data_IF_730579842671
#
_entry.id   IF_730579842671
#
_cell.length_a   1.000
_cell.length_b   1.000
_cell.length_c   1.000
_cell.angle_alpha   90.00
_cell.angle_beta   90.00
_cell.angle_gamma   90.00
#
_symmetry.space_group_name_H-M   'P 1'
#
loop_
_entity.id
_entity.type
_entity.pdbx_description
1 polymer ?
#
# COMPACT_ATOMS: atom_id res chain seq x y z
N UNK A 1 -19.73 -19.20 6.80
CA UNK A 1 -19.62 -18.66 5.44
C UNK A 1 -20.99 -19.20 5.01
N UNK A 2 -21.75 -18.10 4.33
CA UNK A 2 -22.83 -18.37 3.27
C UNK A 2 -22.69 -18.32 2.30
N UNK A 3 -21.20 -17.33 1.23
CA UNK A 3 -20.80 -17.23 0.04
C UNK A 3 -19.89 -17.48 -0.25
N UNK A 4 -19.28 -17.39 -1.06
CA UNK A 4 -17.82 -17.59 -1.80
C UNK A 4 -17.87 -16.24 -3.10
N UNK A 5 -16.77 -15.48 -2.79
CA UNK A 5 -16.58 -14.31 -3.68
C UNK A 5 -14.99 -14.49 -4.49
N UNK A 6 -15.45 -14.18 -5.62
CA UNK A 6 -13.73 -14.12 -6.27
C UNK A 6 -13.75 -12.39 -7.28
N UNK A 7 -13.27 -12.03 -8.39
CA UNK A 7 -13.27 -11.09 -8.79
C UNK A 7 -13.01 -10.09 -7.89
N UNK A 8 -12.39 -9.90 -7.45
CA UNK A 8 -11.73 -8.67 -6.14
C UNK A 8 -10.35 -8.21 -6.52
N UNK A 9 -10.13 -6.82 -6.99
CA UNK A 9 -9.79 -5.88 -7.16
C UNK A 9 -8.92 -5.45 -6.15
N UNK A 10 -7.85 -6.27 -5.14
CA UNK A 10 -7.61 -5.61 -4.28
C UNK A 10 -6.77 -4.65 -4.14
N UNK A 11 -5.88 -4.16 -4.93
CA UNK A 11 -5.64 -2.88 -4.66
C UNK A 11 -6.17 -1.38 -4.87
N UNK A 12 -7.61 -1.83 -5.42
CA UNK A 12 -8.06 -0.67 -5.39
C UNK A 12 -9.16 -0.58 -4.42
N UNK A 13 -9.84 -1.89 -4.30
CA UNK A 13 -10.99 -1.90 -3.02
C UNK A 13 -10.71 -2.12 -1.70
N UNK A 14 -9.61 -2.17 -0.96
CA UNK A 14 -8.54 -2.00 0.14
C UNK A 14 -9.38 -0.47 0.68
N UNK A 15 -8.92 0.29 -0.51
CA UNK A 15 -9.27 1.96 0.28
C UNK A 15 -10.26 2.65 0.93
N UNK A 16 -11.79 1.91 0.01
CA UNK A 16 -12.80 2.64 0.47
C UNK A 16 -14.11 1.44 0.33
N UNK A 17 -14.03 0.39 -0.41
CA UNK A 17 -15.09 -0.50 -0.75
C UNK A 17 -14.91 -1.35 0.24
N UNK A 18 -14.43 -2.25 0.55
CA UNK A 18 -13.87 -3.40 1.97
C UNK A 18 -13.80 -2.22 3.08
N UNK A 19 -13.58 -1.13 3.76
CA UNK A 19 -13.61 -0.63 5.22
C UNK A 19 -15.49 -0.34 4.68
N UNK A 20 -15.88 0.61 3.62
CA UNK A 20 -17.64 0.70 3.50
C UNK A 20 -18.43 -0.28 3.51
N UNK A 21 -17.75 -2.03 2.87
CA UNK A 21 -18.89 -3.36 3.51
C UNK A 21 -18.73 -3.44 4.97
N UNK A 22 -17.08 -3.63 5.37
CA UNK A 22 -17.45 -3.88 6.91
C UNK A 22 -17.99 -2.47 7.80
N UNK A 23 -18.46 -1.91 7.33
CA UNK A 23 -19.23 -0.89 8.17
C UNK A 23 -20.72 -1.31 7.85
N UNK A 24 -21.28 -1.09 6.58
CA UNK A 24 -22.22 -1.66 6.46
C UNK A 24 -23.07 -2.66 6.18
N UNK A 25 -21.82 -3.91 5.28
CA UNK A 25 -22.57 -5.17 5.21
C UNK A 25 -21.51 -6.17 5.99
N UNK A 26 -21.31 -5.84 7.10
CA UNK A 26 -20.40 -7.05 7.83
C UNK A 26 -20.59 -8.37 7.81
N UNK A 27 -21.70 -8.74 7.32
CA UNK A 27 -21.60 -10.32 6.61
C UNK A 27 -20.91 -10.33 5.44
N UNK A 28 -21.24 -9.74 4.07
CA UNK A 28 -20.82 -9.89 3.29
C UNK A 28 -18.89 -9.14 2.92
N UNK A 29 -18.61 -8.51 4.22
CA UNK A 29 -17.30 -8.02 4.55
C UNK A 29 -16.51 -9.46 5.16
N UNK A 30 -17.66 -10.29 5.77
CA UNK A 30 -16.73 -11.55 6.43
C UNK A 30 -17.06 -12.53 5.22
N UNK A 31 -17.91 -12.94 4.48
CA UNK A 31 -17.62 -13.85 3.34
C UNK A 31 -16.69 -13.02 2.44
N UNK A 32 -16.30 -12.11 2.29
CA UNK A 32 -14.90 -11.79 1.69
C UNK A 32 -13.78 -12.13 2.14
N UNK A 33 -13.91 -11.96 3.34
CA UNK A 33 -12.07 -12.49 4.63
C UNK A 33 -12.28 -14.16 4.06
N UNK A 34 -13.36 -14.85 4.77
CA UNK A 34 -13.29 -16.16 4.48
C UNK A 34 -13.05 -16.76 2.40
N UNK A 35 -13.62 -15.75 1.59
CA UNK A 35 -13.00 -16.23 0.07
C UNK A 35 -11.69 -16.24 -0.29
N UNK A 36 -11.16 -14.64 0.51
CA UNK A 36 -9.10 -14.59 0.70
C UNK A 36 -8.79 -15.68 1.40
N UNK A 37 -8.97 -16.25 2.60
CA UNK A 37 -8.94 -17.41 2.95
C UNK A 37 -8.85 -18.35 2.56
N UNK A 38 -9.61 -19.13 1.90
CA UNK A 38 -10.38 -20.10 0.99
C UNK A 38 -9.16 -19.97 -0.42
N UNK A 39 -8.93 -19.20 -0.81
CA UNK A 39 -8.31 -18.51 -2.33
C UNK A 39 -6.66 -19.50 -1.90
N UNK A 40 -6.25 -19.04 -0.25
CA UNK A 40 -4.71 -19.07 0.23
C UNK A 40 -4.67 -20.63 0.48
N UNK A 41 -5.80 -21.27 0.56
CA UNK A 41 -6.06 -22.70 1.15
C UNK A 41 -5.75 -23.22 -0.15
N UNK A 42 -6.24 -22.97 -1.33
CA UNK A 42 -6.03 -23.70 -2.59
C UNK A 42 -4.96 -23.34 -3.23
N UNK A 43 -4.91 -21.79 -3.46
CA UNK A 43 -3.77 -21.46 -4.28
C UNK A 43 -2.26 -21.25 -3.34
N UNK A 44 -2.69 -21.30 -2.32
CA UNK A 44 -1.21 -21.33 -1.57
C UNK A 44 -0.31 -19.62 -1.36
N UNK A 45 -1.92 -18.58 -1.96
CA UNK A 45 -1.13 -16.89 -1.87
C UNK A 45 -2.11 -16.33 -1.59
N UNK A 46 -1.86 -15.57 -0.57
CA UNK A 46 -2.84 -13.93 -0.96
C UNK A 46 -2.63 -13.43 -2.08
N UNK A 47 -4.12 -13.16 -2.42
CA UNK A 47 -4.57 -13.00 -3.70
C UNK A 47 -4.31 -11.18 -3.83
N UNK A 48 -3.67 -11.03 -4.87
CA UNK A 48 -4.05 -9.08 -5.46
C UNK A 48 -4.82 -9.11 -6.16
N UNK A 49 -5.07 -9.77 -7.01
CA UNK A 49 -6.69 -9.31 -7.96
C UNK A 49 -6.75 -10.79 -8.64
N UNK A 50 -7.39 -11.77 -7.58
CA UNK A 50 -8.22 -13.07 -8.74
C UNK A 50 -9.35 -12.79 -9.29
N UNK A 51 -9.23 -13.33 -10.38
CA UNK A 51 -10.57 -13.55 -11.45
C UNK A 51 -11.01 -14.77 -11.58
N UNK A 52 -12.17 -14.61 -11.68
CA UNK A 52 -12.77 -16.48 -11.75
C UNK A 52 -12.32 -17.20 -10.88
N UNK A 53 -11.76 -18.38 -11.37
CA UNK A 53 -10.54 -19.17 -10.51
C UNK A 53 -9.23 -19.14 -10.43
N UNK A 54 -8.50 -17.96 -10.68
CA UNK A 54 -7.30 -18.07 -11.22
C UNK A 54 -6.74 -15.87 -10.45
N UNK A 55 -5.58 -16.68 -10.70
CA UNK A 55 -4.87 -15.45 -10.40
C UNK A 55 -4.24 -14.42 -11.32
N UNK A 56 -4.92 -13.28 -11.40
CA UNK A 56 -4.01 -12.53 -12.79
C UNK A 56 -2.64 -11.46 -12.54
N UNK A 57 -2.31 -12.09 -10.93
CA UNK A 57 -0.97 -10.70 -10.30
C UNK A 57 -0.92 -9.53 -10.94
N UNK A 58 -1.98 -9.23 -11.23
CA UNK A 58 -2.83 -7.29 -11.42
C UNK A 58 -2.32 -6.92 -10.63
N UNK A 59 -1.48 -5.39 -10.70
CA UNK A 59 -1.29 -4.41 -9.79
C UNK A 59 0.20 -4.73 -8.83
N UNK A 60 0.20 -4.51 -8.01
CA UNK A 60 1.47 -4.35 -6.66
C UNK A 60 1.41 -4.44 -5.03
N UNK A 61 1.85 -5.08 -4.45
CA UNK A 61 2.16 -5.45 -3.19
C UNK A 61 0.91 -6.70 -3.00
N UNK A 62 0.39 -6.86 -1.79
CA UNK A 62 -0.50 -7.79 -1.44
C UNK A 62 -1.66 -7.21 -0.71
N UNK A 63 -2.08 -5.97 -1.21
CA UNK A 63 -3.31 -5.43 -0.11
C UNK A 63 -4.31 -6.18 0.53
N UNK A 64 -4.73 -7.57 0.22
CA UNK A 64 -5.23 -8.60 1.25
C UNK A 64 -5.03 -8.41 2.51
N UNK A 65 -3.36 -8.16 2.83
CA UNK A 65 -3.34 -8.22 4.11
C UNK A 65 -3.42 -7.08 5.02
N UNK A 66 -4.08 -6.07 4.01
CA UNK A 66 -4.65 -4.66 5.15
C UNK A 66 -6.20 -5.04 4.91
N UNK A 67 -6.75 -6.17 3.90
CA UNK A 67 -8.13 -5.91 4.18
C UNK A 67 -8.15 -6.88 5.55
N UNK A 68 -7.20 -7.98 5.23
CA UNK A 68 -7.53 -8.79 6.65
C UNK A 68 -6.92 -8.05 7.91
N UNK A 69 -6.31 -7.12 8.25
CA UNK A 69 -6.17 -6.32 9.06
C UNK A 69 -7.36 -5.66 10.07
N UNK A 70 -7.78 -4.69 8.59
CA UNK A 70 -8.87 -4.04 9.09
C UNK A 70 -10.32 -4.81 9.53
N UNK A 71 -10.29 -5.45 8.62
CA UNK A 71 -11.34 -6.81 9.68
C UNK A 71 -11.29 -7.34 10.39
N UNK A 72 -10.12 -7.85 10.96
CA UNK A 72 -9.83 -8.75 12.43
C UNK A 72 -10.04 -7.25 13.55
N UNK A 73 -9.68 -6.44 13.42
CA UNK A 73 -9.13 -5.15 13.93
C UNK A 73 -10.45 -4.39 14.40
N UNK A 74 -11.36 -4.18 13.33
CA UNK A 74 -12.57 -3.70 13.39
C UNK A 74 -13.62 -5.12 14.22
N UNK A 75 -13.46 -6.58 14.50
CA UNK A 75 -14.59 -7.02 14.71
C UNK A 75 -14.00 -8.31 15.34
N UNK A 76 -13.26 -7.95 16.37
CA UNK A 76 -12.04 -9.00 17.35
C UNK A 76 -12.60 -10.30 17.44
N UNK A 77 -13.89 -10.30 17.78
CA UNK A 77 -14.84 -11.79 18.27
C UNK A 77 -15.60 -11.88 17.09
N UNK A 78 -15.94 -11.26 15.73
CA UNK A 78 -17.15 -11.93 15.01
C UNK A 78 -17.02 -12.32 13.75
N UNK A 79 -15.19 -12.27 13.21
CA UNK A 79 -15.19 -12.87 12.03
C UNK A 79 -14.57 -14.45 11.60
N UNK A 80 -14.83 -15.64 12.91
CA UNK A 80 -14.99 -16.65 13.15
C UNK A 80 -14.21 -17.65 11.65
N UNK A 81 -12.97 -16.31 11.47
CA UNK A 81 -11.78 -17.16 10.77
C UNK A 81 -10.74 -17.90 11.59
N UNK A 82 -10.40 -18.48 11.01
CA UNK A 82 -9.16 -19.58 11.75
C UNK A 82 -7.57 -18.85 11.53
N UNK A 83 -7.28 -18.06 12.85
CA UNK A 83 -6.60 -17.02 13.04
C UNK A 83 -5.12 -17.90 12.71
N UNK A 84 -4.93 -19.23 12.97
CA UNK A 84 -3.34 -20.18 13.10
C UNK A 84 -3.32 -19.72 11.22
N UNK A 85 -4.32 -20.22 10.76
CA UNK A 85 -3.99 -19.96 9.01
C UNK A 85 -3.82 -18.72 8.40
N UNK A 86 -4.19 -17.38 9.01
CA UNK A 86 -4.53 -16.38 8.75
C UNK A 86 -3.21 -15.40 9.58
N UNK A 87 -2.51 -15.84 10.65
CA UNK A 87 -1.20 -15.73 11.03
C UNK A 87 -0.16 -16.56 10.16
N UNK A 88 -0.51 -17.58 10.00
CA UNK A 88 0.89 -18.15 8.90
C UNK A 88 0.44 -17.49 7.08
N UNK A 89 -0.42 -17.17 6.50
CA UNK A 89 -0.19 -16.73 5.60
C UNK A 89 0.28 -14.83 5.57
N UNK A 90 0.04 -14.43 6.58
CA UNK A 90 0.30 -13.41 7.09
C UNK A 90 2.36 -13.30 6.82
N UNK A 91 2.67 -13.95 7.84
CA UNK A 91 3.94 -14.36 7.92
C UNK A 91 4.28 -14.68 6.55
N UNK A 92 3.93 -15.75 5.36
CA UNK A 92 4.48 -16.19 4.64
C UNK A 92 4.91 -14.91 3.64
N UNK A 93 3.49 -14.22 3.14
CA UNK A 93 3.49 -13.12 2.28
C UNK A 93 4.41 -11.83 2.63
N UNK A 94 4.53 -11.56 3.98
CA UNK A 94 5.63 -10.54 4.98
C UNK A 94 7.46 -11.04 4.39
N UNK A 95 7.55 -12.28 4.18
CA UNK A 95 9.13 -12.89 4.07
C UNK A 95 9.22 -13.80 3.57
N UNK A 96 8.56 -14.44 2.36
CA UNK A 96 8.84 -15.33 1.82
C UNK A 96 8.73 -14.82 0.38
N UNK A 97 9.24 -15.37 -1.15
CA UNK A 97 9.21 -14.90 -1.91
C UNK A 97 7.86 -15.59 -3.16
N UNK A 98 7.27 -15.29 -3.65
CA UNK A 98 6.16 -15.50 -3.96
C UNK A 98 5.95 -15.16 -5.75
N UNK A 99 6.07 -16.53 -5.91
CA UNK A 99 6.27 -16.77 -7.95
C UNK A 99 4.98 -16.23 -8.48
N UNK A 100 4.06 -16.46 -8.35
CA UNK A 100 2.62 -16.68 -8.73
C UNK A 100 1.35 -15.18 -8.54
N UNK A 101 1.82 -14.84 -7.28
CA UNK A 101 0.48 -13.98 -6.88
C UNK A 101 1.73 -12.90 -5.39
N UNK A 102 0.69 -12.09 -4.78
CA UNK A 102 1.09 -11.58 -3.57
C UNK A 102 2.57 -10.43 -3.69
N UNK A 103 3.61 -10.31 -2.93
CA UNK A 103 5.06 -9.59 -2.43
C UNK A 103 5.43 -10.67 -3.44
N UNK A 104 6.13 -9.93 -4.73
CA UNK A 104 7.24 -10.61 -5.71
C UNK A 104 8.33 -11.24 -4.46
N UNK A 105 9.43 -10.68 -4.11
CA UNK A 105 10.50 -11.00 -3.69
C UNK A 105 10.63 -10.07 -2.28
N UNK A 106 9.93 -10.06 -0.99
CA UNK A 106 10.03 -9.79 0.39
C UNK A 106 11.72 -9.78 1.01
N UNK A 107 12.09 -10.94 0.66
CA UNK A 107 13.80 -11.07 0.93
C UNK A 107 14.48 -10.00 0.55
N UNK A 108 14.49 -9.50 -0.99
CA UNK A 108 15.12 -8.39 -1.16
C UNK A 108 15.09 -7.03 -0.59
N UNK A 109 13.97 -7.15 -0.22
CA UNK A 109 13.17 -5.96 0.50
C UNK A 109 13.66 -5.74 2.06
N UNK A 110 13.49 -7.30 2.32
CA UNK A 110 14.22 -7.27 4.25
C UNK A 110 15.80 -6.91 4.34
N UNK A 111 16.26 -7.33 2.81
CA UNK A 111 17.60 -7.10 2.60
C UNK A 111 18.25 -5.89 2.70
N UNK A 112 17.77 -4.95 1.67
CA UNK A 112 17.50 -3.77 1.63
C UNK A 112 17.43 -2.31 2.39
N UNK A 113 16.36 -2.49 3.63
CA UNK A 113 15.12 -1.84 3.28
C UNK A 113 14.07 -0.96 2.98
N UNK A 114 14.69 -1.75 1.58
CA UNK A 114 13.33 -1.01 0.52
C UNK A 114 13.78 -1.92 -0.64
N UNK A 115 12.45 -1.80 -1.35
CA UNK A 115 12.86 -2.68 -3.15
C UNK A 115 13.89 -1.86 -3.66
N UNK A 116 15.11 -2.07 -4.54
CA UNK A 116 15.87 -1.50 -5.48
C UNK A 116 15.44 -1.34 -6.51
N UNK A 117 15.52 -0.35 -7.36
CA UNK A 117 15.02 -0.04 -8.33
C UNK A 117 15.74 -0.98 -9.36
N UNK A 118 17.08 -1.53 -9.33
CA UNK A 118 17.55 -2.49 -9.90
C UNK A 118 17.54 -3.78 -10.27
N UNK A 119 15.91 -4.01 -9.19
CA UNK A 119 15.55 -4.67 -9.59
C UNK A 119 13.96 -5.05 -9.68
N UNK A 120 13.47 -4.12 -9.10
CA UNK A 120 11.79 -3.76 -9.71
C UNK A 120 12.08 -2.42 -10.27
N UNK A 121 11.44 -1.66 -11.75
CA UNK A 121 11.00 -0.28 -11.77
C UNK A 121 10.34 0.10 -10.70
N UNK A 122 9.00 -0.55 -10.34
CA UNK A 122 8.07 0.03 -9.28
C UNK A 122 8.63 0.15 -8.41
N UNK A 123 9.66 0.53 -7.66
CA UNK A 123 10.62 -0.06 -6.44
C UNK A 123 10.17 1.30 -5.13
N UNK A 124 9.30 2.05 -5.98
CA UNK A 124 8.93 3.49 -4.88
C UNK A 124 7.80 3.16 -4.09
N UNK A 125 6.72 2.86 -5.39
CA UNK A 125 5.48 2.12 -4.92
C UNK A 125 5.48 0.92 -4.83
N UNK A 126 6.29 -0.14 -4.86
CA UNK A 126 6.52 -1.31 -3.89
C UNK A 126 6.67 -0.86 -2.56
N UNK A 127 7.99 -0.35 -2.16
CA UNK A 127 8.44 -0.02 -1.12
C UNK A 127 7.52 0.34 -0.01
N UNK A 128 6.36 1.75 -0.95
CA UNK A 128 5.28 2.58 -0.03
C UNK A 128 4.53 1.09 0.23
N UNK A 129 3.64 -0.06 -0.27
CA UNK A 129 2.89 -0.77 -0.45
C UNK A 129 3.29 -1.96 0.43
N UNK A 130 4.34 -2.14 0.76
CA UNK A 130 5.09 -2.84 1.63
C UNK A 130 5.48 -2.58 2.88
N UNK A 131 5.71 -1.51 3.05
CA UNK A 131 5.70 -0.54 4.58
C UNK A 131 4.08 -0.35 5.32
N UNK A 132 3.14 -0.65 4.18
CA UNK A 132 1.64 -0.22 4.83
C UNK A 132 1.30 -1.98 5.06
N UNK A 133 1.32 -2.42 3.76
CA UNK A 133 1.00 -4.42 4.25
C UNK A 133 2.02 -4.94 5.24
N UNK A 134 3.03 -4.70 6.16
CA UNK A 134 3.90 -4.65 7.42
C UNK A 134 3.47 -3.84 8.51
N UNK A 135 2.62 -2.72 8.34
CA UNK A 135 2.14 -2.38 9.72
C UNK A 135 0.71 -3.05 10.22
N UNK A 136 0.08 -3.15 8.95
CA UNK A 136 -1.03 -4.55 8.80
C UNK A 136 -0.67 -6.20 9.30
N UNK A 137 0.07 -6.01 9.02
CA UNK A 137 0.32 -7.40 9.65
C UNK A 137 0.85 -7.43 10.65
N UNK A 138 1.92 -6.22 11.42
CA UNK A 138 1.91 -6.40 12.87
C UNK A 138 0.91 -5.86 13.61
N UNK A 139 -0.27 -5.16 12.80
CA UNK A 139 -1.39 -5.20 14.11
C UNK A 139 -2.42 -6.48 14.14
N UNK A 140 -2.37 -7.64 13.34
CA UNK A 140 -2.92 -9.02 13.48
C UNK A 140 -2.23 -9.69 14.49
N UNK A 141 -0.79 -9.45 14.10
CA UNK A 141 0.28 -10.78 14.73
C UNK A 141 0.33 -9.38 16.75
N UNK A 142 -0.36 -7.91 16.64
CA UNK A 142 -0.32 -7.64 18.57
C UNK A 142 -1.48 -8.12 18.97
N UNK A 143 -2.91 -7.97 17.72
CA UNK A 143 -4.06 -8.45 18.11
C UNK A 143 -3.85 -10.17 18.90
N UNK A 144 -3.16 -11.06 18.08
CA UNK A 144 -3.00 -11.91 18.63
C UNK A 144 -2.20 -12.76 19.57
N UNK A 145 -1.72 -11.25 20.19
CA UNK A 145 -0.60 -11.50 21.51
C UNK A 145 0.74 -11.90 20.85
N UNK A 146 1.55 -11.48 19.76
CA UNK A 146 2.29 -12.34 19.43
C UNK A 146 3.33 -11.24 19.80
N UNK A 147 3.74 -10.15 20.96
CA UNK A 147 4.37 -9.16 20.69
C UNK A 147 6.07 -9.38 20.65
N UNK A 148 6.20 -10.22 20.44
CA UNK A 148 7.74 -10.71 20.59
C UNK A 148 7.97 -10.11 18.92
N UNK A 149 7.20 -10.83 17.83
CA UNK A 149 7.30 -10.57 16.40
C UNK A 149 7.20 -9.30 15.71
N UNK A 150 6.00 -8.68 16.54
CA UNK A 150 5.50 -7.60 16.33
C UNK A 150 6.45 -6.31 15.69
N UNK A 151 7.40 -6.22 16.67
CA UNK A 151 8.66 -5.32 16.83
C UNK A 151 8.94 -4.79 14.88
N UNK A 152 9.31 -6.48 14.76
CA UNK A 152 9.78 -6.67 13.50
C UNK A 152 8.81 -5.15 12.62
N UNK A 153 7.68 -5.75 12.37
CA UNK A 153 6.71 -5.74 11.63
C UNK A 153 6.42 -4.11 11.37
N UNK A 154 6.41 -3.38 12.68
CA UNK A 154 6.52 -2.41 12.90
C UNK A 154 7.27 -1.29 11.89
N UNK A 155 9.24 -2.20 12.76
CA UNK A 155 10.16 -1.28 12.31
C UNK A 155 9.98 -1.31 10.65
N UNK A 156 9.76 -2.43 10.46
CA UNK A 156 9.30 -2.05 8.53
C UNK A 156 8.35 -1.32 7.76
N UNK A 157 7.57 -1.21 9.01
CA UNK A 157 6.35 -0.31 8.49
C UNK A 157 6.63 1.33 8.47
N UNK A 158 7.90 1.85 8.70
CA UNK A 158 8.64 2.71 8.69
C UNK A 158 9.24 2.71 7.33
N UNK A 159 10.08 1.88 6.98
CA UNK A 159 10.84 2.24 5.84
C UNK A 159 10.37 2.77 4.64
N UNK A 160 9.64 3.54 4.61
CA UNK A 160 9.42 4.51 3.83
C UNK A 160 9.97 5.46 3.95
N UNK A 161 10.35 5.92 4.80
CA UNK A 161 11.76 7.10 5.05
C UNK A 161 12.51 6.40 4.32
N UNK A 162 13.04 5.39 4.35
CA UNK A 162 14.46 5.00 3.34
C UNK A 162 14.63 5.74 2.22
N UNK A 163 13.37 5.99 1.72
CA UNK A 163 13.22 6.41 0.07
C UNK A 163 12.81 7.92 0.26
N UNK A 164 12.79 8.14 1.48
CA UNK A 164 12.37 9.71 1.40
C UNK A 164 13.11 10.62 1.57
N UNK A 165 13.54 11.56 0.75
CA UNK A 165 14.63 12.18 -0.01
C UNK A 165 14.34 13.76 0.84
N UNK A 166 15.27 14.09 1.97
CA UNK A 166 14.89 15.48 2.84
C UNK A 166 14.83 16.72 1.66
N UNK A 167 15.18 17.25 0.87
CA UNK A 167 15.80 18.29 -0.17
C UNK A 167 14.25 18.43 -1.29
N UNK A 168 14.38 17.16 -1.48
CA UNK A 168 13.09 17.40 -2.35
C UNK A 168 11.84 17.10 -1.94
N UNK A 169 11.67 16.39 -0.62
CA UNK A 169 10.28 15.66 0.13
C UNK A 169 9.59 15.11 -0.91
N UNK A 170 10.49 14.11 -1.62
CA UNK A 170 9.40 13.10 -2.29
C UNK A 170 10.28 11.49 -2.17
N UNK A 171 9.84 10.66 -1.93
CA UNK A 171 9.83 9.41 -2.16
C UNK A 171 10.91 8.97 -3.35
N UNK A 172 11.68 9.01 -3.44
CA UNK A 172 13.08 8.27 -4.78
C UNK A 172 13.34 7.12 -4.39
N UNK A 173 13.38 6.49 -5.42
CA UNK A 173 13.99 5.12 -5.76
C UNK A 173 15.22 5.43 -5.20
N UNK A 174 15.69 4.11 -5.30
CA UNK A 174 17.71 4.00 -4.83
C UNK A 174 17.32 2.27 -5.38
N UNK A 175 18.61 2.30 -5.91
CA UNK A 175 19.63 0.67 -7.03
C UNK A 175 20.00 0.61 -5.21
N UNK A 176 20.79 -0.97 -5.58
CA UNK A 176 20.92 -1.73 -4.73
C UNK A 176 22.61 -1.22 -4.64
N UNK A 177 23.16 -0.27 -4.96
CA UNK A 177 24.78 0.09 -4.60
C UNK A 177 24.10 1.79 -3.47
N UNK A 178 22.92 2.17 -3.07
CA UNK A 178 22.30 3.34 -2.33
C UNK A 178 22.50 4.10 -3.03
N UNK A 179 22.46 4.39 -4.52
CA UNK A 179 22.56 5.39 -5.42
C UNK A 179 20.71 5.72 -5.43
N UNK A 180 20.10 7.03 -5.57
CA UNK A 180 19.24 7.74 -5.13
C UNK A 180 18.72 8.23 -6.68
N UNK A 181 17.78 7.83 -7.08
CA UNK A 181 17.49 7.96 -8.38
C UNK A 181 15.68 8.96 -8.44
N UNK A 182 16.31 10.09 -7.70
CA UNK A 182 14.71 11.18 -7.67
C UNK A 182 14.81 11.84 -9.33
N UNK A 183 13.07 11.54 -9.23
CA UNK A 183 12.66 12.17 -10.74
C UNK A 183 12.63 13.70 -10.48
N UNK A 184 12.54 14.20 -11.65
CA UNK A 184 12.41 15.85 -11.85
C UNK A 184 10.62 16.11 -11.27
N UNK A 185 10.97 16.51 -10.33
CA UNK A 185 9.63 17.59 -9.72
C UNK A 185 9.24 18.66 -10.11
N UNK A 186 9.77 19.21 -11.12
CA UNK A 186 9.36 20.53 -11.79
C UNK A 186 8.78 19.84 -13.28
N UNK A 187 7.64 20.94 -13.19
CA UNK A 187 6.50 20.89 -14.24
C UNK A 187 6.80 20.78 -15.59
N UNK A 188 7.93 21.38 -16.53
CA UNK A 188 8.36 21.66 -17.90
C UNK A 188 9.05 19.91 -17.95
N UNK A 189 9.38 19.17 -16.50
CA UNK A 189 10.37 17.72 -16.58
C UNK A 189 9.00 16.84 -16.17
N UNK A 190 8.08 17.22 -15.64
CA UNK A 190 7.16 15.59 -14.97
C UNK A 190 6.99 14.85 -16.05
N UNK A 191 7.11 13.58 -16.44
CA UNK A 191 7.02 12.45 -16.92
C UNK A 191 5.24 11.69 -16.35
N UNK A 192 4.25 11.82 -17.10
CA UNK A 192 2.94 11.34 -16.82
C UNK A 192 3.59 9.79 -17.04
N UNK A 193 3.48 8.60 -15.96
CA UNK A 193 3.52 7.92 -16.16
C UNK A 193 5.19 7.31 -16.15
N UNK A 194 5.67 7.64 -14.99
CA UNK A 194 7.33 7.52 -14.77
C UNK A 194 7.25 6.30 -14.33
N UNK A 195 7.93 5.08 -14.77
CA UNK A 195 7.83 3.83 -14.71
C UNK A 195 8.77 3.21 -13.67
N UNK A 196 8.97 4.50 -12.37
CA UNK A 196 9.73 4.54 -10.84
C UNK A 196 8.57 4.03 -10.34
N UNK A 197 7.09 4.16 -10.83
CA UNK A 197 5.76 4.31 -10.06
C UNK A 197 4.97 3.51 -10.41
N UNK A 198 3.96 2.96 -9.92
CA UNK A 198 2.93 2.12 -10.73
C UNK A 198 1.77 3.22 -11.08
N UNK A 199 1.35 2.98 -12.41
CA UNK A 199 0.66 3.76 -12.56
C UNK A 199 0.59 5.82 -12.77
N UNK A 200 1.74 6.28 -12.11
CA UNK A 200 1.51 7.65 -11.64
C UNK A 200 2.97 7.76 -11.69
N UNK A 201 3.35 8.58 -10.47
CA UNK A 201 4.89 9.51 -10.47
C UNK A 201 5.25 9.75 -9.45
N UNK A 202 6.09 10.54 -9.45
CA UNK A 202 6.54 11.08 -7.48
C UNK A 202 5.26 11.74 -7.05
N UNK A 203 4.78 12.85 -7.27
CA UNK A 203 3.96 13.12 -6.82
C UNK A 203 2.39 12.86 -6.93
N UNK A 204 2.36 12.07 -7.31
CA UNK A 204 1.43 11.05 -6.60
C UNK A 204 1.61 9.96 -5.63
N UNK A 205 2.39 9.57 -5.58
CA UNK A 205 2.96 9.06 -4.55
C UNK A 205 3.19 9.36 -3.65
N UNK A 206 3.24 10.74 -3.50
CA UNK A 206 4.41 11.76 -2.80
C UNK A 206 3.79 11.81 -1.41
N UNK A 207 2.29 11.51 -1.16
CA UNK A 207 1.78 11.43 0.05
C UNK A 207 1.11 10.17 0.49
N UNK A 208 1.64 8.94 -0.17
CA UNK A 208 0.84 7.62 0.02
C UNK A 208 1.92 6.96 1.59
N UNK A 209 1.78 7.50 2.40
CA UNK A 209 1.54 6.84 3.75
C UNK A 209 0.54 6.81 4.99
N UNK A 210 -0.23 5.97 4.27
CA UNK A 210 -1.99 6.14 5.28
C UNK A 210 -1.91 5.71 6.70
N UNK A 211 -1.04 4.45 6.95
CA UNK A 211 -0.54 3.93 8.02
C UNK A 211 -0.04 4.75 9.25
N UNK A 212 0.66 6.04 8.42
CA UNK A 212 1.93 6.86 9.54
C UNK A 212 1.65 8.28 8.63
N UNK A 213 0.98 8.52 8.84
CA UNK A 213 0.26 10.20 8.11
C UNK A 213 1.36 11.31 9.08
N UNK A 214 0.59 10.46 10.76
CA UNK A 214 1.33 12.15 11.65
C UNK A 214 3.12 12.30 10.83
N UNK A 215 3.50 10.73 11.08
CA UNK A 215 5.13 10.98 10.18
C UNK A 215 5.65 11.28 9.15
N UNK A 216 4.47 11.43 8.51
CA UNK A 216 5.01 11.84 6.72
C UNK A 216 4.67 13.13 7.31
N UNK A 217 3.98 13.98 8.18
CA UNK A 217 4.39 15.63 8.18
C UNK A 217 5.18 15.99 8.95
N UNK A 218 5.76 15.18 10.22
CA UNK A 218 7.17 15.27 10.37
C UNK A 218 8.30 15.89 9.16
N UNK A 219 8.36 14.47 8.50
CA UNK A 219 8.94 14.58 7.68
C UNK A 219 9.33 15.71 6.45
N UNK A 220 8.13 15.93 6.55
CA UNK A 220 7.98 17.72 5.27
C UNK A 220 8.63 18.57 6.09
N UNK A 221 8.66 18.43 7.73
CA UNK A 221 9.08 19.75 8.10
C UNK A 221 8.43 20.16 9.44
N UNK A 222 6.43 19.72 9.35
CA UNK A 222 5.65 20.04 10.37
C UNK A 222 4.35 20.34 9.57
N UNK A 223 3.25 20.46 9.93
CA UNK A 223 1.61 20.14 9.76
C UNK A 223 2.10 22.12 8.29
N UNK A 224 2.70 23.11 9.22
CA UNK A 224 2.35 24.28 7.97
C UNK A 224 2.57 24.25 6.56
N UNK A 225 4.24 23.26 6.63
CA UNK A 225 4.57 23.33 5.68
C UNK A 225 3.83 21.71 4.36
N UNK A 226 3.67 20.91 5.17
CA UNK A 226 2.83 19.90 4.63
C UNK A 226 1.12 20.49 4.04
N UNK A 227 0.72 21.61 4.54
CA UNK A 227 -0.13 21.91 3.91
C UNK A 227 -0.18 22.86 3.19
N UNK A 228 0.85 23.58 2.94
CA UNK A 228 1.24 24.10 1.92
C UNK A 228 1.75 23.28 0.50
N UNK A 229 1.98 21.99 0.91
CA UNK A 229 2.58 21.13 -0.52
C UNK A 229 1.62 20.56 -0.64
N UNK A 230 0.33 20.25 0.33
CA UNK A 230 -0.88 19.54 -0.45
C UNK A 230 -1.87 21.12 -1.19
N UNK A 231 -1.74 22.14 -0.74
CA UNK A 231 -2.72 23.11 -1.53
C UNK A 231 -1.53 23.35 -2.69
N UNK A 232 -0.59 22.94 -3.18
CA UNK A 232 0.38 23.24 -4.01
C UNK A 232 -0.24 22.26 -5.19
N UNK A 233 -0.31 20.82 -4.32
CA UNK A 233 -0.81 19.60 -5.31
C UNK A 233 -1.95 19.63 -6.09
N UNK A 234 -3.35 20.02 -5.64
CA UNK A 234 -4.32 20.49 -5.83
C UNK A 234 -4.34 22.07 -6.77
N UNK A 235 -4.02 22.66 -6.24
CA UNK A 235 -3.56 24.30 -7.27
C UNK A 235 -3.04 23.87 -8.19
N UNK A 236 -2.04 23.34 -8.56
CA UNK A 236 -1.34 22.75 -9.97
C UNK A 236 -2.65 21.72 -10.40
N UNK A 237 -2.91 20.82 -9.98
CA UNK A 237 -4.04 20.01 -10.50
C UNK A 237 -4.55 20.91 -11.58
N UNK A 238 -5.66 21.72 -10.83
CA UNK A 238 -6.63 22.50 -11.76
C UNK A 238 -5.95 23.79 -13.10
N UNK A 239 -4.68 23.96 -12.71
CA UNK A 239 -4.23 24.79 -13.87
C UNK A 239 -3.22 24.02 -14.53
N UNK A 240 -3.38 22.93 -14.71
CA UNK A 240 -1.96 21.83 -15.32
C UNK A 240 -3.42 22.29 -17.32
N UNK A 241 -2.88 22.50 -17.76
CA UNK A 241 -3.36 23.05 -19.17
C UNK A 241 -3.62 21.95 -19.94
N UNK A 242 -3.12 20.31 -20.19
CA UNK A 242 -3.52 19.51 -20.85
C UNK A 242 -5.21 18.51 -20.41
N UNK A 243 -6.33 18.56 -20.94
CA UNK A 243 -6.88 17.50 -20.49
C UNK A 243 -7.01 15.92 -20.82
N UNK A 244 -5.23 15.94 -20.51
CA UNK A 244 -4.84 14.19 -20.82
C UNK A 244 -4.36 13.75 -19.31
N UNK A 245 -5.30 12.39 -19.36
CA UNK A 245 -4.95 11.59 -17.92
C UNK A 245 -3.57 10.56 -18.36
N UNK A 246 -2.58 10.68 -17.46
CA UNK A 246 -2.82 11.46 -16.31
C UNK A 246 -2.50 12.89 -15.89
N UNK A 247 -3.65 13.59 -14.72
CA UNK A 247 -2.92 15.16 -14.59
C UNK A 247 -1.79 14.94 -13.39
N UNK A 248 -0.55 15.40 -13.62
CA UNK A 248 0.90 14.87 -13.16
C UNK A 248 0.70 15.74 -11.18
N UNK A 249 -0.59 16.08 -11.07
CA UNK A 249 -0.84 16.43 -9.60
C UNK A 249 -2.13 15.29 -9.29
N UNK A 250 -2.79 16.18 -8.88
CA UNK A 250 -4.19 15.47 -8.02
C UNK A 250 -5.07 14.57 -9.44
N UNK A 251 -4.76 13.42 -9.51
CA UNK A 251 -5.56 12.53 -10.52
C UNK A 251 -6.92 11.96 -9.50
N UNK A 252 -7.98 12.13 -9.68
CA UNK A 252 -9.08 11.61 -8.77
C UNK A 252 -9.49 9.90 -9.68
N UNK A 253 -8.92 9.94 -10.90
CA UNK A 253 -9.70 8.92 -11.83
C UNK A 253 -8.43 7.56 -11.40
N UNK A 254 -7.36 7.40 -10.46
CA UNK A 254 -6.29 6.48 -9.97
C UNK A 254 -6.29 6.70 -8.55
N UNK A 255 -6.33 4.91 -8.12
CA UNK A 255 -6.67 5.36 -6.25
C UNK A 255 -5.72 5.56 -5.49
N UNK A 256 -4.38 5.78 -5.97
CA UNK A 256 -3.28 6.10 -4.60
C UNK A 256 -3.38 7.71 -4.53
N UNK A 257 -4.23 8.54 -4.86
CA UNK A 257 -4.18 9.99 -4.95
C UNK A 257 -5.61 9.86 -3.91
N UNK A 258 -6.69 8.96 -4.07
CA UNK A 258 -7.45 9.16 -2.99
C UNK A 258 -7.87 9.62 -1.61
N UNK A 259 -6.44 8.97 -0.94
CA UNK A 259 -6.06 9.23 0.37
C UNK A 259 -5.53 11.07 0.54
N UNK A 260 -5.10 11.67 -0.60
CA UNK A 260 -4.55 13.02 -0.42
C UNK A 260 -4.95 14.26 0.48
N UNK A 261 -6.64 13.91 -0.30
CA UNK A 261 -8.01 14.97 0.26
C UNK A 261 -7.88 15.28 2.19
N UNK A 262 -7.56 13.91 2.25
CA UNK A 262 -8.22 13.82 3.76
C UNK A 262 -7.09 14.10 4.77
N UNK A 263 -5.59 14.27 3.79
CA UNK A 263 -4.59 14.58 4.75
C UNK A 263 -4.31 15.85 5.51
N UNK A 264 -5.44 16.80 4.54
CA UNK A 264 -5.51 18.28 5.26
C UNK A 264 -6.06 18.17 7.22
N UNK A 265 -6.38 16.96 7.49
CA UNK A 265 -6.70 16.43 8.48
C UNK A 265 -5.55 16.53 10.09
N UNK A 266 -4.60 15.85 9.34
CA UNK A 266 -3.22 15.48 10.06
C UNK A 266 -2.28 16.42 9.81
N UNK A 267 -2.88 17.82 9.25
CA UNK A 267 -2.02 19.39 9.59
C UNK A 267 -2.56 20.08 9.76
#
# INVERSE_FOLDING_TARGET
MDHIYTDLSIWDIFRTQVPFLILHDAKRANDIAHSIMLIVEQGGYLPKWPLANGHTNCMIGSHADIILSDLIMKREHDSHLNMTQVLEALRIVANTEQIHDSRFDPPTYIKYGYVPFDMDEYSASLTLSYAYGDWATGNVLYAAGLIDEVQEYYSRSQWFEHIFDNNTKFFCPRNSTGDILCPATEIEHLIPFDYRYTEGDAWHYRFFVPHNTSRLVDLFGGAKYFTEELDTFFVRSRDWPTITIPNPYYWAGNEHNLFSVWQFHYA
#
